data_IF_587418783844
#
_entry.id   IF_587418783844
#
_cell.length_a   1.000
_cell.length_b   1.000
_cell.length_c   1.000
_cell.angle_alpha   90.00
_cell.angle_beta   90.00
_cell.angle_gamma   90.00
#
_symmetry.space_group_name_H-M   'P 1'
#
loop_
_entity.id
_entity.type
_entity.pdbx_description
1 polymer ?
#
# COMPACT_ATOMS: atom_id res chain seq x y z
N UNK A 1 -6.78 -23.32 -13.34
CA UNK A 1 -7.32 -23.69 -12.23
C UNK A 1 -7.17 -22.35 -11.32
N UNK A 2 -8.14 -21.99 -10.66
CA UNK A 2 -7.91 -20.61 -9.76
C UNK A 2 -6.53 -19.77 -9.50
N UNK A 3 -6.71 -18.79 -9.62
CA UNK A 3 -6.23 -17.49 -9.19
C UNK A 3 -6.49 -17.44 -7.25
N UNK A 4 -5.57 -18.40 -6.53
CA UNK A 4 -5.80 -17.75 -5.18
C UNK A 4 -6.03 -16.66 -4.61
N UNK A 5 -7.45 -16.13 -4.45
CA UNK A 5 -7.50 -15.26 -4.05
C UNK A 5 -7.51 -15.17 -2.54
N UNK A 6 -6.23 -14.81 -2.17
CA UNK A 6 -5.64 -14.45 -1.09
C UNK A 6 -6.74 -13.66 -0.24
N UNK A 7 -7.72 -13.74 0.75
CA UNK A 7 -8.17 -12.96 1.61
C UNK A 7 -6.98 -12.79 2.63
N UNK A 8 -6.28 -11.57 2.74
CA UNK A 8 -5.56 -11.61 4.05
C UNK A 8 -6.30 -10.06 4.43
N UNK A 9 -6.63 -10.76 5.81
CA UNK A 9 -6.89 -9.62 6.34
C UNK A 9 -6.01 -8.85 7.06
N UNK A 10 -6.02 -7.71 7.59
CA UNK A 10 -4.76 -7.26 8.17
C UNK A 10 -3.92 -7.69 9.23
N UNK A 11 -2.88 -8.12 8.81
CA UNK A 11 -2.38 -9.28 9.90
C UNK A 11 -1.70 -7.64 10.80
N UNK A 12 -2.07 -7.84 11.97
CA UNK A 12 -2.08 -6.77 13.47
C UNK A 12 -0.46 -7.13 14.37
N UNK A 13 0.40 -7.36 13.02
CA UNK A 13 1.92 -7.91 13.57
C UNK A 13 3.11 -6.84 13.56
N UNK A 14 2.97 -6.26 12.96
CA UNK A 14 3.99 -5.21 12.28
C UNK A 14 3.58 -3.84 11.43
N UNK A 15 3.71 -2.57 11.27
CA UNK A 15 3.69 -1.67 10.48
C UNK A 15 5.01 -1.99 9.55
N UNK A 16 5.99 -2.01 9.58
CA UNK A 16 7.34 -2.56 8.52
C UNK A 16 6.70 -3.59 7.35
N UNK A 17 6.02 -4.89 7.92
CA UNK A 17 5.78 -5.53 7.30
C UNK A 17 4.12 -5.46 6.45
N UNK A 18 3.44 -4.60 7.14
CA UNK A 18 2.15 -4.30 6.55
C UNK A 18 2.51 -3.54 5.36
N UNK A 19 3.11 -2.38 5.72
CA UNK A 19 3.89 -1.03 4.94
C UNK A 19 4.40 -1.68 3.54
N UNK A 20 5.34 -3.13 3.61
CA UNK A 20 5.65 -3.75 2.44
C UNK A 20 4.82 -3.91 1.57
N UNK A 21 3.87 -4.71 1.96
CA UNK A 21 2.42 -5.19 1.67
C UNK A 21 2.23 -4.17 0.52
N UNK A 22 2.01 -2.87 1.09
CA UNK A 22 1.40 -1.93 0.45
C UNK A 22 2.53 -1.45 -0.78
N UNK A 23 3.89 -1.49 -0.73
CA UNK A 23 4.44 -0.62 -1.46
C UNK A 23 4.64 -1.97 -2.91
N UNK A 24 4.73 -3.03 -2.31
CA UNK A 24 4.37 -4.10 -3.55
C UNK A 24 3.05 -4.13 -4.19
N UNK A 25 1.84 -3.53 -3.25
CA UNK A 25 0.51 -3.92 -4.85
C UNK A 25 0.79 -2.04 -5.13
N UNK A 26 1.59 -1.35 -4.62
CA UNK A 26 1.55 -0.05 -5.14
C UNK A 26 2.62 -0.36 -6.38
N UNK A 27 3.70 -1.55 -6.48
CA UNK A 27 4.41 -1.52 -7.14
C UNK A 27 3.83 -2.29 -8.92
N UNK A 28 3.12 -3.32 -7.87
CA UNK A 28 2.02 -4.34 -9.22
C UNK A 28 0.78 -3.16 -9.69
N UNK A 29 0.42 -2.36 -9.32
CA UNK A 29 -0.54 -1.60 -9.58
C UNK A 29 -0.15 0.27 -10.79
N UNK A 30 1.24 0.38 -10.58
CA UNK A 30 2.08 0.78 -11.75
C UNK A 30 2.87 0.60 -12.42
N UNK A 31 2.95 -1.11 -12.53
CA UNK A 31 3.69 -1.79 -13.54
C UNK A 31 4.91 -1.11 -13.16
N UNK A 32 6.03 -1.42 -11.90
CA UNK A 32 6.91 -0.25 -11.32
C UNK A 32 7.80 -1.35 -10.67
N UNK A 33 9.06 -0.59 -10.21
CA UNK A 33 9.88 -1.79 -9.61
C UNK A 33 9.40 -1.43 -7.70
N UNK A 34 9.81 -2.03 -7.14
CA UNK A 34 9.65 -1.94 -5.43
C UNK A 34 10.11 -0.98 -5.67
N UNK A 35 11.45 -0.23 -5.60
CA UNK A 35 12.12 1.08 -5.17
C UNK A 35 10.92 2.48 -5.97
N UNK A 36 11.06 2.13 -6.95
CA UNK A 36 9.95 3.42 -7.36
C UNK A 36 8.53 3.50 -6.87
N UNK A 37 7.92 2.83 -6.29
CA UNK A 37 6.28 2.51 -5.59
C UNK A 37 7.32 2.79 -4.20
N UNK A 38 8.11 2.77 -3.60
CA UNK A 38 8.59 3.01 -2.24
C UNK A 38 9.14 4.46 -2.11
N UNK A 39 9.27 4.77 -3.15
CA UNK A 39 9.77 6.71 -3.53
C UNK A 39 8.08 7.02 -3.74
N UNK A 40 7.18 6.91 -4.07
CA UNK A 40 6.18 7.23 -3.50
C UNK A 40 5.14 7.17 -2.52
N UNK A 41 5.43 5.86 -1.68
CA UNK A 41 5.44 5.79 -0.53
C UNK A 41 5.90 6.94 0.76
N UNK A 42 6.69 6.99 0.63
CA UNK A 42 7.82 7.94 1.15
C UNK A 42 7.36 9.43 0.82
N UNK A 43 6.70 9.77 -0.22
CA UNK A 43 6.29 11.22 -0.58
C UNK A 43 5.03 10.90 0.63
N UNK A 44 4.42 10.20 0.95
CA UNK A 44 3.06 10.31 1.32
C UNK A 44 3.10 9.78 3.38
N UNK A 45 4.29 10.09 4.06
CA UNK A 45 4.14 9.22 5.32
C UNK A 45 2.78 9.59 5.95
N UNK A 46 2.40 10.58 5.85
CA UNK A 46 1.08 10.90 6.84
C UNK A 46 0.14 10.09 6.36
N UNK A 47 -0.25 9.52 4.99
CA UNK A 47 -0.95 8.69 4.34
C UNK A 47 -0.99 7.27 5.25
N UNK A 48 0.65 7.03 4.62
CA UNK A 48 0.69 5.65 5.57
C UNK A 48 -0.11 5.68 6.85
N UNK A 49 0.76 6.45 7.78
CA UNK A 49 0.29 6.35 9.12
C UNK A 49 -0.72 6.76 9.88
N UNK A 50 -2.13 7.38 8.55
CA UNK A 50 -3.04 7.44 9.38
C UNK A 50 -3.86 6.22 8.47
N UNK A 51 -3.57 5.85 7.29
CA UNK A 51 -3.77 4.49 7.27
C UNK A 51 -4.22 3.05 8.18
N UNK A 52 -2.98 2.88 8.30
CA UNK A 52 -2.29 2.02 9.47
C UNK A 52 -2.87 2.60 11.24
N UNK A 53 -3.71 3.75 11.19
CA UNK A 53 -3.68 4.20 12.58
C UNK A 53 -5.27 3.84 12.39
N UNK A 54 -6.29 3.43 11.04
CA UNK A 54 -7.23 3.21 10.56
C UNK A 54 -7.71 2.09 10.52
N UNK A 55 -6.61 1.11 10.84
CA UNK A 55 -6.89 -0.13 10.90
C UNK A 55 -7.05 -0.89 9.33
N UNK A 56 -6.90 0.28 8.25
CA UNK A 56 -7.14 0.06 6.78
C UNK A 56 -6.58 -1.15 6.38
N UNK A 57 -7.30 -2.20 5.33
CA UNK A 57 -6.19 -3.15 4.45
C UNK A 57 -5.19 -2.42 3.95
N UNK A 58 -4.42 -3.28 3.32
CA UNK A 58 -3.40 -3.22 2.47
C UNK A 58 -3.93 -2.65 1.22
N UNK A 59 -5.19 -3.09 0.91
CA UNK A 59 -5.46 -2.47 -0.77
C UNK A 59 -6.06 -1.79 -0.52
N UNK A 60 -6.52 -0.98 0.00
CA UNK A 60 -7.50 0.31 0.44
C UNK A 60 -6.10 1.35 0.85
N UNK A 61 -5.39 0.75 1.81
CA UNK A 61 -4.44 1.84 1.72
C UNK A 61 -3.49 2.39 0.45
N UNK A 62 -2.91 1.06 -0.27
CA UNK A 62 -2.69 1.34 -1.75
C UNK A 62 -3.56 2.39 -2.65
N UNK A 63 -4.64 1.88 -2.38
CA UNK A 63 -5.66 2.75 -3.40
C UNK A 63 -5.81 4.22 -2.66
N UNK A 64 -5.55 4.68 -2.04
CA UNK A 64 -5.86 5.52 -1.32
C UNK A 64 -4.46 6.46 -1.83
N UNK A 65 -3.02 5.79 -0.99
CA UNK A 65 -1.75 6.52 -1.30
C UNK A 65 -1.64 6.73 -3.16
N UNK A 66 -2.48 6.08 -3.99
CA UNK A 66 -2.37 6.10 -5.38
C UNK A 66 -3.17 7.33 -5.91
N UNK A 67 -4.51 7.33 -5.51
CA UNK A 67 -5.68 8.77 -5.05
C UNK A 67 -5.09 9.94 -4.69
N UNK A 68 -4.12 9.70 -3.85
CA UNK A 68 -3.38 10.84 -3.13
C UNK A 68 -2.09 12.03 -4.05
N UNK A 69 -1.44 10.37 -4.41
CA UNK A 69 -0.44 11.07 -5.59
C UNK A 69 -0.70 11.06 -6.93
N UNK A 70 -2.21 10.90 -7.58
CA UNK A 70 -2.44 11.22 -8.94
C UNK A 70 -3.14 12.76 -8.48
N UNK A 71 -3.82 12.80 -7.56
CA UNK A 71 -4.52 14.28 -6.97
C UNK A 71 -3.60 15.54 -6.67
N UNK A 72 -1.80 15.05 -6.78
CA UNK A 72 -1.33 16.27 -6.03
C UNK A 72 -0.55 17.14 -7.31
N UNK A 73 -1.08 16.19 -8.59
CA UNK A 73 -0.72 16.85 -10.31
C UNK A 73 -1.50 18.41 -10.70
#
# INVERSE_FOLDING_TARGET
MAVAFVSHAPSPGNFAAWEGEVTDLIAEALDASYSDAQGVVEAQPLCMQLAWSMGMSVQEAAAKILADATSAA
#
